data_IF_294690079786
#
_entry.id   IF_294690079786
#
_cell.length_a   1.000
_cell.length_b   1.000
_cell.length_c   1.000
_cell.angle_alpha   90.00
_cell.angle_beta   90.00
_cell.angle_gamma   90.00
#
_symmetry.space_group_name_H-M   'P 1'
#
loop_
_entity.id
_entity.type
_entity.pdbx_description
1 polymer ?
#
# COMPACT_ATOMS: atom_id res chain seq x y z
N UNK A 1 11.29 -30.98 -13.12
CA UNK A 1 10.37 -32.28 -12.93
C UNK A 1 10.50 -32.39 -11.69
N UNK A 2 11.45 -33.16 -10.62
CA UNK A 2 10.77 -33.58 -9.58
C UNK A 2 10.89 -32.38 -8.25
N UNK A 3 10.97 -30.89 -8.01
CA UNK A 3 10.75 -29.52 -7.67
C UNK A 3 8.73 -29.90 -7.85
N UNK A 4 8.39 -29.97 -8.81
CA UNK A 4 7.01 -30.17 -9.76
C UNK A 4 6.33 -31.11 -8.77
N UNK A 5 6.63 -32.36 -8.83
CA UNK A 5 5.95 -33.81 -8.44
C UNK A 5 6.22 -33.26 -6.38
N UNK A 6 7.13 -33.04 -6.09
CA UNK A 6 7.44 -32.39 -4.70
C UNK A 6 6.42 -30.97 -4.02
N UNK A 7 6.30 -30.37 -5.29
CA UNK A 7 5.19 -29.48 -4.50
C UNK A 7 3.65 -29.78 -4.44
N UNK A 8 3.32 -31.12 -5.47
CA UNK A 8 2.19 -31.76 -5.38
C UNK A 8 1.95 -33.03 -4.40
N UNK A 9 2.89 -33.21 -3.57
CA UNK A 9 3.17 -34.52 -3.12
C UNK A 9 3.05 -34.04 -1.19
N UNK A 10 3.81 -33.11 -1.05
CA UNK A 10 4.17 -32.51 0.28
C UNK A 10 3.37 -32.10 1.48
N UNK A 11 2.10 -31.27 1.50
CA UNK A 11 1.37 -31.74 1.82
C UNK A 11 -0.05 -32.30 1.65
N UNK A 12 0.19 -34.07 0.90
CA UNK A 12 -0.41 -34.57 0.83
C UNK A 12 -1.09 -35.64 2.00
N UNK A 13 -0.42 -35.32 3.17
CA UNK A 13 -0.83 -35.85 4.16
C UNK A 13 -1.99 -35.08 4.88
N UNK A 14 -1.59 -33.56 4.64
CA UNK A 14 -3.00 -32.95 5.37
C UNK A 14 -4.49 -33.31 5.05
N UNK A 15 -4.41 -34.17 3.56
CA UNK A 15 -5.71 -34.53 3.07
C UNK A 15 -6.33 -35.94 4.07
N UNK A 16 -5.67 -35.96 5.06
CA UNK A 16 -6.13 -37.42 6.60
C UNK A 16 -6.27 -36.05 7.49
N UNK A 17 -4.92 -35.43 7.25
CA UNK A 17 -5.11 -35.18 8.87
C UNK A 17 -5.68 -33.58 9.63
N UNK A 18 -5.93 -33.04 8.27
CA UNK A 18 -6.51 -31.56 8.16
C UNK A 18 -4.91 -30.99 7.98
N UNK A 19 -5.12 -29.52 7.67
CA UNK A 19 -4.55 -28.53 7.98
C UNK A 19 -3.99 -27.98 9.35
N UNK A 20 -2.59 -28.22 9.51
CA UNK A 20 -2.81 -28.23 11.03
C UNK A 20 -1.55 -26.83 11.06
N UNK A 21 -2.41 -25.99 11.63
CA UNK A 21 -1.63 -24.47 11.69
C UNK A 21 -1.04 -24.30 12.93
N UNK A 22 -0.03 -23.32 12.89
CA UNK A 22 0.74 -23.18 14.79
C UNK A 22 -0.41 -22.22 15.83
N UNK A 23 -1.56 -22.09 14.98
CA UNK A 23 -2.66 -21.96 16.38
C UNK A 23 -3.39 -22.67 17.11
N UNK A 24 -3.34 -24.14 16.38
CA UNK A 24 -4.11 -25.04 17.11
C UNK A 24 -2.80 -26.04 18.09
N UNK A 25 -2.03 -25.63 18.31
CA UNK A 25 -0.78 -26.02 18.94
C UNK A 25 -0.16 -27.62 19.62
N UNK A 26 -0.50 -27.82 18.25
CA UNK A 26 0.17 -29.38 18.28
C UNK A 26 1.66 -29.23 18.05
N UNK A 27 2.47 -29.98 18.69
CA UNK A 27 3.93 -30.04 19.14
C UNK A 27 4.75 -30.53 16.95
N UNK A 28 5.64 -29.59 16.82
CA UNK A 28 6.15 -30.10 15.72
C UNK A 28 6.23 -31.44 15.07
N UNK A 29 6.92 -32.13 16.15
CA UNK A 29 7.28 -33.76 16.27
C UNK A 29 5.86 -34.62 15.96
N UNK A 30 4.92 -34.09 16.95
CA UNK A 30 3.17 -34.50 17.02
C UNK A 30 2.81 -34.27 15.08
N UNK A 31 2.82 -33.19 14.96
CA UNK A 31 2.61 -32.95 13.18
C UNK A 31 3.46 -33.63 12.40
N UNK A 32 4.69 -34.05 12.62
CA UNK A 32 5.09 -34.59 11.61
C UNK A 32 4.74 -36.19 11.47
N UNK A 33 4.27 -36.94 12.84
CA UNK A 33 4.49 -37.54 12.62
C UNK A 33 2.64 -38.22 12.16
N UNK A 34 1.90 -37.09 12.66
CA UNK A 34 0.82 -37.60 11.72
C UNK A 34 0.70 -37.43 10.49
N UNK A 35 1.56 -36.58 9.80
CA UNK A 35 1.22 -36.37 8.40
C UNK A 35 2.11 -37.66 7.90
N UNK A 36 3.09 -37.95 8.34
CA UNK A 36 4.07 -39.11 7.47
C UNK A 36 3.19 -40.57 7.99
N UNK A 37 2.05 -40.58 9.00
CA UNK A 37 1.30 -41.54 8.80
C UNK A 37 0.18 -41.72 8.18
N UNK A 38 0.05 -40.38 7.75
CA UNK A 38 -1.37 -40.16 6.45
C UNK A 38 -0.66 -40.22 5.54
N UNK A 39 0.31 -40.22 4.74
CA UNK A 39 1.10 -40.14 3.60
C UNK A 39 1.21 -41.93 3.52
N UNK A 40 1.58 -42.84 4.24
CA UNK A 40 1.90 -44.27 4.99
C UNK A 40 0.26 -44.39 4.22
N UNK A 41 -0.69 -44.07 4.84
CA UNK A 41 -1.79 -44.75 4.89
C UNK A 41 -2.33 -44.62 3.48
N UNK A 42 -2.08 -43.13 2.77
CA UNK A 42 -1.95 -43.14 1.12
C UNK A 42 -1.29 -43.50 0.06
N UNK A 43 -0.19 -43.99 0.78
CA UNK A 43 1.24 -45.38 -0.11
C UNK A 43 -0.08 -46.52 -0.22
N UNK A 44 0.02 -47.06 1.18
CA UNK A 44 -0.66 -48.37 1.34
C UNK A 44 -1.74 -48.54 0.23
N UNK A 45 -2.97 -47.66 0.42
CA UNK A 45 -3.80 -47.36 -0.49
C UNK A 45 -3.39 -47.91 -2.09
N UNK A 46 -2.69 -47.02 -2.69
CA UNK A 46 -2.15 -46.94 -3.82
C UNK A 46 -1.03 -48.07 -4.60
N UNK A 47 -0.27 -48.59 -3.42
CA UNK A 47 0.75 -49.79 -3.64
C UNK A 47 -0.29 -51.09 -4.51
N UNK A 48 -0.98 -51.63 -4.19
CA UNK A 48 -1.77 -52.61 -5.06
C UNK A 48 -1.54 -52.45 -6.42
N UNK A 49 -2.14 -51.10 -7.04
CA UNK A 49 -2.29 -50.57 -8.27
C UNK A 49 -0.71 -49.88 -8.71
N UNK A 50 -0.24 -48.98 -8.39
CA UNK A 50 0.92 -48.67 -8.78
C UNK A 50 1.95 -48.32 -7.72
N UNK A 51 2.65 -49.80 -7.52
CA UNK A 51 3.93 -49.91 -6.60
C UNK A 51 4.42 -48.53 -6.34
N UNK A 52 5.43 -48.43 -7.64
CA UNK A 52 6.42 -47.03 -8.49
C UNK A 52 6.04 -46.24 -7.62
N UNK A 53 4.42 -45.75 -7.71
CA UNK A 53 3.61 -44.20 -7.23
C UNK A 53 3.68 -44.03 -6.11
N UNK A 54 3.07 -45.25 -4.67
CA UNK A 54 3.27 -45.01 -3.89
C UNK A 54 4.53 -45.30 -3.08
N UNK A 55 6.16 -45.52 -3.73
CA UNK A 55 7.30 -45.36 -2.95
C UNK A 55 7.69 -43.87 -3.37
N UNK A 56 7.07 -43.50 -4.46
CA UNK A 56 8.21 -42.27 -5.10
C UNK A 56 7.28 -41.25 -4.19
N UNK A 57 5.90 -41.44 -3.66
CA UNK A 57 5.25 -40.24 -2.73
C UNK A 57 6.04 -40.39 -1.38
N UNK A 58 6.57 -41.24 -0.85
CA UNK A 58 6.86 -41.20 -0.03
C UNK A 58 8.60 -40.89 0.12
N UNK A 59 8.77 -41.11 -1.05
CA UNK A 59 10.27 -40.46 -1.01
C UNK A 59 10.33 -39.13 -1.43
N UNK A 60 9.57 -38.50 -2.25
CA UNK A 60 9.79 -37.27 -2.19
C UNK A 60 9.22 -36.20 -0.84
N UNK A 61 8.14 -37.11 -0.26
CA UNK A 61 7.72 -36.21 1.14
C UNK A 61 8.70 -36.40 2.03
N UNK A 62 9.72 -37.93 1.97
CA UNK A 62 10.57 -37.87 2.99
C UNK A 62 11.90 -36.46 2.47
N UNK A 63 11.93 -36.50 1.19
CA UNK A 63 13.29 -35.59 0.95
C UNK A 63 12.76 -34.18 1.15
N UNK A 64 11.35 -33.78 0.90
CA UNK A 64 10.81 -32.57 1.15
C UNK A 64 10.96 -32.41 2.60
N UNK A 65 11.00 -32.92 3.75
CA UNK A 65 10.78 -32.75 4.84
C UNK A 65 12.53 -32.66 5.58
N UNK A 66 13.07 -33.36 4.92
CA UNK A 66 14.94 -33.34 5.15
C UNK A 66 15.09 -32.06 4.66
N UNK A 67 14.69 -31.57 3.68
CA UNK A 67 15.19 -30.13 3.27
C UNK A 67 15.99 -29.44 3.22
N UNK A 68 17.28 -30.94 2.69
CA UNK A 68 19.10 -30.39 2.59
C UNK A 68 18.52 -30.38 0.56
N UNK A 69 17.71 -31.22 0.21
CA UNK A 69 18.10 -31.26 -1.68
C UNK A 69 17.71 -29.93 -2.17
N UNK A 70 18.33 -29.62 -3.62
CA UNK A 70 17.92 -28.07 -4.07
C UNK A 70 16.39 -28.00 -4.47
N UNK A 71 16.01 -29.33 -4.67
CA UNK A 71 14.29 -29.37 -4.50
C UNK A 71 13.77 -28.98 -3.71
N UNK A 72 13.56 -29.37 -2.91
CA UNK A 72 13.50 -29.27 -1.60
C UNK A 72 13.17 -27.90 -0.79
N UNK A 73 14.56 -27.30 -1.04
CA UNK A 73 14.82 -26.07 -0.56
C UNK A 73 14.36 -25.12 -1.72
N UNK A 74 13.96 -25.64 -2.84
CA UNK A 74 13.44 -24.42 -3.75
C UNK A 74 11.84 -24.37 -3.49
N UNK A 75 11.28 -25.90 -3.61
CA UNK A 75 9.70 -26.03 -3.15
C UNK A 75 9.36 -25.09 -1.54
N UNK A 76 9.86 -25.55 -0.56
CA UNK A 76 10.15 -24.65 0.83
C UNK A 76 10.07 -22.84 0.36
N UNK A 77 10.96 -22.54 -0.56
CA UNK A 77 10.74 -20.94 -0.83
C UNK A 77 10.10 -20.58 -1.29
N UNK A 78 8.89 -21.67 -2.74
CA UNK A 78 8.03 -21.25 -3.07
C UNK A 78 6.81 -21.26 -2.36
N UNK A 79 6.84 -22.57 -1.48
CA UNK A 79 5.74 -23.05 -0.54
C UNK A 79 5.56 -21.21 0.20
N UNK A 80 6.71 -20.59 1.10
CA UNK A 80 6.48 -19.95 1.95
C UNK A 80 6.22 -18.37 1.18
N UNK A 81 6.35 -18.34 -0.10
CA UNK A 81 6.41 -16.72 -1.15
C UNK A 81 4.80 -17.09 -1.60
N UNK A 82 4.19 -18.12 -1.83
CA UNK A 82 2.65 -18.38 -1.81
C UNK A 82 2.18 -17.97 -1.02
N UNK A 83 2.46 -18.46 0.40
CA UNK A 83 1.52 -18.28 1.39
C UNK A 83 1.81 -16.75 1.76
N UNK A 84 2.78 -16.04 1.38
CA UNK A 84 3.13 -14.56 1.36
C UNK A 84 1.99 -13.68 0.56
N UNK A 85 2.26 -14.19 -0.65
CA UNK A 85 1.09 -13.94 -1.45
C UNK A 85 -0.18 -13.62 -1.07
N UNK A 86 -0.80 -14.91 -0.80
CA UNK A 86 -1.86 -14.57 -0.54
C UNK A 86 -2.12 -13.91 0.41
N UNK A 87 -1.26 -14.11 1.29
CA UNK A 87 -1.51 -12.73 2.39
C UNK A 87 -2.01 -11.44 1.94
N UNK A 88 -0.99 -11.22 0.74
CA UNK A 88 -1.24 -9.53 0.25
C UNK A 88 -2.64 -9.52 -0.29
N UNK A 89 -3.38 -10.96 -1.35
CA UNK A 89 -4.17 -11.25 -1.33
C UNK A 89 -5.47 -11.16 -0.93
N UNK A 90 -5.37 -11.80 0.20
CA UNK A 90 -6.26 -11.47 1.23
C UNK A 90 -6.81 -10.04 1.80
N UNK A 91 -5.48 -9.30 2.32
CA UNK A 91 -5.27 -7.28 2.59
C UNK A 91 -6.24 -6.76 1.68
N UNK A 92 -5.82 -7.20 0.39
CA UNK A 92 -6.61 -6.56 -0.45
C UNK A 92 -8.23 -6.82 -1.29
N UNK A 93 -8.65 -8.16 -0.47
CA UNK A 93 -10.10 -8.48 -1.08
C UNK A 93 -10.35 -8.22 0.44
N UNK A 94 -9.89 -7.74 1.55
CA UNK A 94 -10.72 -7.32 3.11
C UNK A 94 -10.84 -6.19 2.69
N UNK A 95 -10.52 -5.42 1.59
CA UNK A 95 -10.36 -4.02 1.61
C UNK A 95 -9.49 -3.44 3.18
N UNK A 96 -8.78 -4.30 3.01
CA UNK A 96 -7.33 -4.13 4.22
C UNK A 96 -7.93 -3.89 5.40
N UNK A 97 -9.26 -4.38 5.88
CA UNK A 97 -9.74 -4.53 7.01
C UNK A 97 -8.62 -5.28 7.96
N UNK A 98 -7.80 -6.55 7.68
CA UNK A 98 -7.08 -6.57 8.29
C UNK A 98 -6.21 -7.14 7.56
N UNK A 99 -4.96 -6.84 8.66
CA UNK A 99 -3.41 -6.62 8.33
C UNK A 99 -2.85 -8.14 8.74
N UNK A 100 -2.41 -8.42 7.72
CA UNK A 100 -1.64 -9.94 7.84
C UNK A 100 0.18 -9.60 7.72
N UNK A 101 0.52 -8.49 8.50
CA UNK A 101 2.05 -8.30 7.90
C UNK A 101 2.62 -9.91 8.34
N UNK A 102 2.11 -10.32 9.46
CA UNK A 102 2.80 -11.58 10.31
C UNK A 102 3.23 -12.41 9.35
N UNK A 103 2.40 -12.62 8.22
CA UNK A 103 2.88 -13.37 7.57
C UNK A 103 4.06 -13.01 6.30
N UNK A 104 5.06 -11.35 6.25
CA UNK A 104 5.69 -11.18 5.47
C UNK A 104 6.94 -11.92 6.47
N UNK A 105 6.96 -12.39 7.68
CA UNK A 105 7.89 -12.96 8.38
C UNK A 105 8.77 -14.58 7.46
N UNK A 106 7.65 -14.82 6.54
CA UNK A 106 8.24 -15.83 6.16
C UNK A 106 9.41 -15.57 5.05
N UNK A 107 9.97 -14.77 4.78
CA UNK A 107 10.80 -14.08 4.03
C UNK A 107 11.95 -14.75 4.21
N UNK A 108 12.04 -15.19 5.68
CA UNK A 108 12.91 -15.95 6.37
C UNK A 108 13.17 -16.99 6.30
N UNK A 109 12.32 -17.60 4.95
CA UNK A 109 12.49 -18.86 4.52
C UNK A 109 12.91 -19.21 3.45
N UNK A 110 12.75 -18.15 2.62
CA UNK A 110 12.62 -18.06 1.08
C UNK A 110 14.54 -18.16 0.78
N UNK A 111 14.64 -19.52 0.83
CA UNK A 111 16.35 -19.24 0.61
C UNK A 111 16.85 -19.42 -0.96
N UNK A 112 16.15 -19.56 -2.09
CA UNK A 112 16.57 -19.78 -3.27
C UNK A 112 16.74 -18.27 -3.92
N UNK A 113 17.76 -18.05 -4.27
CA UNK A 113 18.31 -17.62 -5.31
C UNK A 113 17.23 -16.21 -5.70
N UNK A 114 16.90 -17.01 -6.93
CA UNK A 114 15.68 -16.86 -7.76
C UNK A 114 14.72 -15.77 -7.43
N UNK A 115 14.05 -16.34 -6.48
CA UNK A 115 13.33 -16.07 -5.78
C UNK A 115 13.09 -14.60 -4.86
N UNK A 116 14.12 -13.76 -4.89
CA UNK A 116 14.56 -12.73 -4.70
C UNK A 116 14.12 -11.63 -4.74
N UNK A 117 13.86 -11.64 -6.02
CA UNK A 117 13.18 -10.26 -6.85
C UNK A 117 11.72 -10.54 -6.58
N UNK A 118 11.31 -11.54 -6.53
CA UNK A 118 9.88 -12.06 -6.57
C UNK A 118 9.79 -11.29 -5.15
N UNK A 119 10.35 -12.00 -3.73
CA UNK A 119 10.03 -11.14 -2.74
C UNK A 119 9.57 -9.94 -2.49
N UNK A 120 11.02 -9.29 -3.32
CA UNK A 120 10.91 -7.54 -3.27
C UNK A 120 9.76 -7.39 -3.73
N UNK A 121 9.50 -7.47 -5.35
CA UNK A 121 8.07 -6.76 -5.75
C UNK A 121 6.79 -6.84 -4.93
N UNK A 122 7.06 -8.32 -4.61
CA UNK A 122 5.40 -8.10 -3.32
C UNK A 122 5.42 -7.58 -2.09
N UNK A 123 6.71 -7.55 -1.66
CA UNK A 123 6.78 -6.02 -0.97
C UNK A 123 6.48 -4.55 -0.91
N UNK A 124 6.89 -4.52 -2.08
CA UNK A 124 6.61 -3.24 -2.74
C UNK A 124 5.18 -2.99 -3.41
N UNK A 125 4.37 -4.26 -3.56
CA UNK A 125 3.21 -4.44 -3.58
C UNK A 125 2.04 -4.39 -2.63
N UNK A 126 3.10 -5.03 -1.50
CA UNK A 126 2.02 -4.66 -0.43
C UNK A 126 2.09 -3.22 0.50
N UNK A 127 3.31 -2.51 0.72
CA UNK A 127 3.29 -1.60 0.88
C UNK A 127 2.84 -0.44 0.07
N UNK A 128 2.75 -0.32 -1.45
CA UNK A 128 1.72 0.66 -2.46
C UNK A 128 0.42 0.33 -1.96
N UNK A 129 -0.29 -0.94 -1.90
CA UNK A 129 -1.13 -1.10 -1.52
C UNK A 129 -2.10 -0.56 -0.09
N UNK A 130 -1.20 -0.51 1.22
CA UNK A 130 -1.45 0.00 2.29
C UNK A 130 -1.20 1.42 2.03
N UNK A 131 -0.14 1.62 1.50
CA UNK A 131 0.14 3.46 1.65
C UNK A 131 -1.26 4.20 0.62
N UNK A 132 -1.88 3.49 -0.25
CA UNK A 132 -2.92 3.88 -1.09
C UNK A 132 -4.17 3.66 -0.07
N UNK A 133 -4.00 3.52 0.86
CA UNK A 133 -5.54 3.00 1.84
C UNK A 133 -5.50 4.55 2.85
N UNK A 134 -4.53 4.52 3.48
CA UNK A 134 -3.53 6.18 4.05
C UNK A 134 -4.49 6.91 3.68
N UNK A 135 -4.12 7.40 2.67
CA UNK A 135 -4.58 8.43 1.36
C UNK A 135 -6.07 8.79 1.54
N UNK A 136 -6.44 7.42 1.06
CA UNK A 136 -8.31 7.59 1.12
C UNK A 136 -9.08 7.44 2.37
N UNK A 137 -8.29 7.68 3.33
CA UNK A 137 -8.89 8.25 4.76
C UNK A 137 -8.17 9.50 5.36
N UNK A 138 -7.67 10.06 4.60
CA UNK A 138 -7.44 11.54 4.80
C UNK A 138 -8.30 12.42 4.02
N UNK A 139 -8.63 13.16 4.99
CA UNK A 139 -9.38 14.71 4.68
C UNK A 139 -8.18 15.89 3.82
N UNK A 140 -8.30 16.39 2.53
CA UNK A 140 -8.03 17.06 2.08
C UNK A 140 -8.37 18.70 2.41
N UNK A 141 -8.19 19.80 3.13
CA UNK A 141 -8.32 21.18 3.18
C UNK A 141 -7.68 22.16 2.38
N UNK A 142 -8.07 22.12 1.27
CA UNK A 142 -7.59 23.06 0.33
C UNK A 142 -7.42 24.99 0.53
N UNK A 143 -6.08 25.37 0.80
CA UNK A 143 -6.21 26.57 1.35
C UNK A 143 -5.56 27.49 0.08
N UNK A 144 -6.73 28.02 -0.82
CA UNK A 144 -6.77 28.86 -1.71
C UNK A 144 -6.66 30.40 -1.28
N UNK A 145 -6.03 31.31 -2.09
CA UNK A 145 -6.13 33.10 -2.22
C UNK A 145 -4.62 33.44 -2.60
N UNK A 146 -4.92 34.79 -3.24
CA UNK A 146 -3.73 35.80 -3.96
C UNK A 146 -1.94 35.69 -3.05
N UNK A 147 -1.05 36.03 -3.57
CA UNK A 147 -0.09 35.59 -2.79
C UNK A 147 -0.10 37.19 -1.77
N UNK A 148 0.20 37.17 -0.73
CA UNK A 148 0.76 37.85 0.03
C UNK A 148 -0.31 38.02 1.05
N UNK A 149 -1.73 37.21 1.05
CA UNK A 149 -2.70 37.23 1.93
C UNK A 149 -2.85 36.71 3.08
N UNK A 150 -1.39 35.81 3.61
CA UNK A 150 -1.14 35.60 5.08
C UNK A 150 -1.67 33.75 5.31
N UNK A 151 -1.68 33.27 4.08
CA UNK A 151 -2.44 31.76 4.26
C UNK A 151 -1.79 30.96 4.94
N UNK A 152 -0.45 30.48 4.15
CA UNK A 152 1.05 29.80 5.22
C UNK A 152 0.85 30.28 6.58
N UNK A 153 0.51 31.59 7.20
CA UNK A 153 0.87 32.09 8.80
C UNK A 153 -0.76 31.31 9.25
N UNK A 154 -2.32 31.23 8.68
CA UNK A 154 -3.15 30.51 8.97
C UNK A 154 -3.39 29.18 9.10
N UNK A 155 -2.61 28.69 7.79
CA UNK A 155 -2.44 27.24 7.85
C UNK A 155 -1.09 27.07 9.08
N UNK A 156 -0.19 27.22 9.44
CA UNK A 156 -0.07 27.12 10.69
C UNK A 156 -0.09 27.21 12.11
N UNK A 157 -0.97 28.19 11.56
CA UNK A 157 -1.67 28.15 13.36
C UNK A 157 -3.10 27.31 13.46
N UNK A 158 -4.07 26.67 12.14
CA UNK A 158 -4.48 25.87 12.57
C UNK A 158 -3.89 24.59 12.53
N UNK A 159 -2.68 24.12 12.25
CA UNK A 159 -1.86 22.86 12.63
C UNK A 159 -1.93 22.63 14.29
N UNK A 160 -1.71 23.72 14.85
CA UNK A 160 -1.40 24.00 16.27
C UNK A 160 -2.45 23.04 16.90
N UNK A 161 -1.78 22.29 17.56
CA UNK A 161 -2.48 21.05 18.48
C UNK A 161 -3.99 20.45 18.00
N UNK A 162 -4.03 20.61 16.79
CA UNK A 162 -4.87 19.33 15.71
C UNK A 162 -4.01 18.15 15.27
N UNK A 163 -4.55 17.08 14.86
CA UNK A 163 -4.26 16.03 14.26
C UNK A 163 -3.93 16.63 12.69
N UNK A 164 -3.05 17.23 11.94
CA UNK A 164 -2.90 18.22 10.37
C UNK A 164 -1.72 18.03 10.43
N UNK A 165 -1.25 18.49 9.16
CA UNK A 165 -0.04 18.40 8.64
C UNK A 165 -0.46 19.57 7.56
N UNK A 166 0.02 20.58 7.25
CA UNK A 166 0.13 22.02 6.60
C UNK A 166 1.93 21.44 5.65
N UNK A 167 1.28 21.62 4.19
CA UNK A 167 2.17 21.13 3.01
C UNK A 167 1.76 22.70 2.33
N UNK A 168 2.96 23.45 1.79
CA UNK A 168 3.22 24.36 0.96
C UNK A 168 3.84 23.75 -0.33
N UNK A 169 2.96 23.80 -1.45
CA UNK A 169 3.49 23.38 -2.55
C UNK A 169 4.96 24.34 -2.85
N UNK A 170 4.87 25.75 -2.24
CA UNK A 170 5.62 26.93 -2.20
C UNK A 170 6.99 26.54 -1.99
N UNK A 171 6.78 25.50 -0.70
CA UNK A 171 7.78 25.16 0.13
C UNK A 171 8.82 24.13 -0.16
N UNK A 172 7.71 23.30 -1.01
CA UNK A 172 8.14 21.93 -1.08
C UNK A 172 9.19 21.97 -2.74
N UNK A 173 8.90 23.09 -3.79
CA UNK A 173 9.48 23.36 -4.36
C UNK A 173 10.74 24.01 -3.98
N UNK A 174 10.85 24.38 -3.35
CA UNK A 174 12.28 25.25 -2.74
C UNK A 174 13.02 24.77 -1.99
N UNK A 175 12.40 23.40 -1.47
CA UNK A 175 13.40 22.21 -0.64
C UNK A 175 13.66 21.93 -1.91
N UNK A 176 13.33 21.48 -2.88
CA UNK A 176 13.87 20.62 -4.15
C UNK A 176 14.63 21.06 -4.40
N UNK A 177 15.17 22.94 -4.82
CA UNK A 177 15.89 23.53 -5.29
C UNK A 177 17.30 23.35 -4.29
N UNK A 178 16.93 23.16 -3.24
CA UNK A 178 18.19 23.10 -2.36
C UNK A 178 18.88 21.83 -2.04
N UNK A 179 18.69 20.45 -2.56
CA UNK A 179 18.67 19.32 -2.48
C UNK A 179 19.68 19.10 -3.28
N UNK A 180 20.61 18.46 -3.34
CA UNK A 180 22.04 18.14 -4.46
C UNK A 180 22.02 17.10 -5.16
N UNK A 181 20.89 16.41 -4.59
CA UNK A 181 20.94 14.94 -5.96
C UNK A 181 19.82 15.52 -7.08
N UNK A 182 19.41 16.64 -6.91
CA UNK A 182 17.59 17.18 -7.73
C UNK A 182 18.40 17.45 -9.24
N UNK A 183 18.11 16.89 -10.31
CA UNK A 183 18.14 16.96 -11.87
C UNK A 183 17.48 18.32 -12.42
N UNK A 184 16.23 19.12 -11.35
CA UNK A 184 15.01 19.80 -11.59
C UNK A 184 15.37 21.24 -11.01
N UNK A 185 16.30 21.22 -10.08
CA UNK A 185 16.59 22.20 -9.47
C UNK A 185 16.76 23.79 -10.57
N UNK A 186 17.32 23.64 -11.59
CA UNK A 186 17.30 24.81 -12.07
C UNK A 186 16.33 25.07 -12.81
N UNK A 187 15.76 24.26 -13.52
CA UNK A 187 14.12 23.93 -13.80
C UNK A 187 13.16 24.90 -12.76
N UNK A 188 13.23 24.57 -11.72
CA UNK A 188 12.30 24.78 -10.65
C UNK A 188 12.47 26.70 -10.25
N UNK A 189 14.16 26.81 -10.04
CA UNK A 189 14.27 28.53 -9.94
C UNK A 189 14.13 29.40 -11.19
N UNK A 190 13.88 28.76 -12.28
CA UNK A 190 13.40 29.39 -13.50
C UNK A 190 11.98 29.51 -13.42
N UNK A 191 10.95 28.65 -13.05
CA UNK A 191 9.81 28.24 -13.14
C UNK A 191 8.97 29.30 -12.26
N UNK A 192 9.94 29.50 -10.78
CA UNK A 192 9.43 30.25 -10.18
C UNK A 192 9.60 31.59 -10.03
N UNK A 193 10.78 31.84 -10.71
CA UNK A 193 11.09 33.24 -11.83
C UNK A 193 10.23 33.37 -12.64
N UNK A 194 10.01 32.94 -13.57
CA UNK A 194 9.04 33.31 -14.57
C UNK A 194 7.39 33.33 -14.31
N UNK A 195 7.02 32.95 -13.21
CA UNK A 195 5.64 32.82 -12.66
C UNK A 195 4.86 31.53 -13.60
N UNK A 196 5.91 30.76 -13.71
CA UNK A 196 5.61 29.43 -14.75
C UNK A 196 4.50 28.28 -13.56
N UNK A 197 3.56 27.96 -13.98
CA UNK A 197 2.76 26.60 -13.71
C UNK A 197 3.90 24.97 -13.75
N UNK A 198 4.05 25.05 -12.86
CA UNK A 198 4.95 23.59 -12.55
C UNK A 198 3.76 22.22 -13.05
N UNK A 199 4.63 21.15 -13.72
CA UNK A 199 3.62 20.34 -14.10
C UNK A 199 2.95 19.72 -13.25
N UNK A 200 1.52 19.28 -13.75
CA UNK A 200 0.71 18.58 -12.60
C UNK A 200 1.38 17.14 -11.65
N UNK A 201 1.96 16.57 -12.81
CA UNK A 201 2.83 15.32 -12.59
C UNK A 201 3.90 15.71 -11.36
N UNK A 202 4.86 16.80 -11.34
CA UNK A 202 5.50 16.71 -10.37
C UNK A 202 5.43 17.60 -9.36
N UNK A 203 4.23 18.38 -9.40
CA UNK A 203 3.96 18.90 -7.59
C UNK A 203 3.20 17.77 -6.95
N UNK A 204 2.10 16.81 -7.60
CA UNK A 204 1.22 15.76 -7.14
C UNK A 204 2.33 15.18 -6.50
N UNK A 205 3.38 14.21 -6.83
CA UNK A 205 4.56 13.85 -6.53
C UNK A 205 5.12 13.96 -5.11
N UNK A 206 5.96 15.17 -5.42
CA UNK A 206 6.36 16.08 -4.39
C UNK A 206 5.21 16.40 -2.83
N UNK A 207 3.39 16.11 -3.58
CA UNK A 207 3.09 16.27 -2.36
C UNK A 207 2.58 14.67 -1.84
N UNK A 208 2.52 13.75 -2.64
CA UNK A 208 2.51 12.25 -2.23
C UNK A 208 3.77 11.70 -0.94
N UNK A 209 4.72 12.47 -1.69
CA UNK A 209 6.22 12.05 -0.79
C UNK A 209 5.97 12.38 0.74
N UNK A 210 5.65 13.86 0.58
CA UNK A 210 5.79 14.49 1.81
C UNK A 210 4.04 14.06 2.87
N UNK A 211 3.40 13.31 2.38
CA UNK A 211 2.28 12.87 3.03
C UNK A 211 2.73 11.60 3.67
N UNK A 212 3.81 10.71 2.81
CA UNK A 212 4.12 9.48 3.01
C UNK A 212 5.27 9.70 4.47
N UNK A 213 6.43 10.43 4.27
CA UNK A 213 7.12 11.01 5.30
C UNK A 213 6.65 11.66 6.39
N UNK A 214 5.56 12.01 6.53
CA UNK A 214 4.77 12.62 7.59
C UNK A 214 3.57 11.67 8.51
N UNK A 215 3.88 10.51 8.13
CA UNK A 215 3.29 9.30 9.05
C UNK A 215 2.15 9.23 9.28
N UNK A 216 1.26 10.04 8.78
CA UNK A 216 -0.21 10.33 9.28
C UNK A 216 -1.00 9.04 9.76
N UNK A 217 -1.74 9.45 10.53
CA UNK A 217 -2.59 8.75 11.23
C UNK A 217 -4.22 8.91 10.56
N UNK A 218 -4.79 7.98 10.99
CA UNK A 218 -6.66 7.48 9.71
C UNK A 218 -7.19 8.67 10.61
N UNK A 219 -7.26 9.30 9.14
CA UNK A 219 -8.54 10.34 9.51
C UNK A 219 -7.97 11.98 10.17
N UNK A 220 -6.70 12.16 9.69
CA UNK A 220 -5.72 13.18 9.89
C UNK A 220 -6.10 13.80 9.12
N UNK A 221 -5.83 15.87 9.07
CA UNK A 221 -6.42 16.51 7.59
C UNK A 221 -4.88 16.58 7.49
N UNK A 222 -5.12 16.95 6.19
CA UNK A 222 -3.93 17.43 5.54
C UNK A 222 -4.70 18.70 4.27
N UNK A 223 -3.40 19.56 5.18
CA UNK A 223 -3.72 21.35 4.64
C UNK A 223 -2.77 21.67 3.34
N UNK A 224 -3.37 21.69 2.46
CA UNK A 224 -2.38 22.13 1.18
C UNK A 224 -2.50 23.82 0.42
N UNK A 225 -1.67 24.25 0.70
CA UNK A 225 -1.52 25.73 0.50
C UNK A 225 -0.34 25.97 -0.57
N UNK A 226 -1.30 26.72 -1.61
CA UNK A 226 -0.56 26.94 -3.05
C UNK A 226 -1.22 26.04 -3.95
N UNK A 227 -1.99 25.27 -3.97
CA UNK A 227 -2.67 24.07 -4.59
C UNK A 227 -3.77 23.92 -4.87
N UNK A 228 -4.57 22.99 -5.56
CA UNK A 228 -4.08 23.68 -6.92
C UNK A 228 -4.00 24.38 -7.38
N UNK A 229 -3.20 25.21 -8.58
CA UNK A 229 -2.76 26.10 -9.56
C UNK A 229 -3.62 26.39 -10.50
N UNK A 230 -4.03 25.12 -11.15
CA UNK A 230 -4.49 24.58 -12.68
C UNK A 230 -5.73 23.93 -12.44
N UNK A 231 -6.47 23.73 -13.63
CA UNK A 231 -7.42 22.39 -13.22
C UNK A 231 -6.90 21.22 -13.86
N UNK A 232 -5.70 20.79 -14.77
CA UNK A 232 -5.00 19.28 -14.73
C UNK A 232 -4.16 18.80 -13.40
N UNK A 233 -3.70 20.24 -12.34
CA UNK A 233 -3.08 19.98 -11.25
C UNK A 233 -4.16 19.52 -10.40
N UNK A 234 -5.50 19.63 -10.16
CA UNK A 234 -6.53 19.03 -9.39
C UNK A 234 -7.23 18.12 -9.98
N UNK A 235 -7.06 17.44 -11.32
CA UNK A 235 -7.18 16.28 -11.87
C UNK A 235 -5.90 15.24 -11.40
N UNK A 236 -5.19 15.37 -11.93
CA UNK A 236 -4.07 15.01 -11.57
C UNK A 236 -3.96 14.25 -10.01
N UNK A 237 -4.31 15.49 -9.42
CA UNK A 237 -4.22 14.76 -8.07
C UNK A 237 -5.60 14.37 -7.69
N UNK A 238 -6.65 14.29 -8.09
CA UNK A 238 -7.75 13.25 -7.59
C UNK A 238 -7.36 11.92 -8.16
N UNK A 239 -6.81 11.88 -9.49
CA UNK A 239 -6.73 10.75 -10.32
C UNK A 239 -5.45 9.90 -9.13
N UNK A 240 -4.30 10.34 -8.88
CA UNK A 240 -3.34 9.84 -8.36
C UNK A 240 -3.09 9.73 -6.52
N UNK A 241 -3.63 10.74 -5.85
CA UNK A 241 -3.78 10.66 -4.29
C UNK A 241 -5.17 10.16 -3.98
N UNK A 242 -6.34 10.48 -4.68
CA UNK A 242 -7.34 10.36 -4.04
C UNK A 242 -7.62 8.81 -4.52
N UNK A 243 -7.39 8.10 -5.93
CA UNK A 243 -7.99 7.09 -6.29
C UNK A 243 -9.85 7.36 -5.98
N UNK A 244 -10.15 7.15 -7.70
CA UNK A 244 -11.88 7.03 -7.69
C UNK A 244 -12.34 6.72 -7.39
N UNK A 245 -11.98 5.39 -6.30
CA UNK A 245 -13.11 4.73 -5.29
C UNK A 245 -13.89 5.47 -4.20
N UNK A 246 -14.87 5.02 -3.54
CA UNK A 246 -15.30 5.41 -2.40
C UNK A 246 -16.00 7.00 -2.25
N UNK A 247 -17.34 7.26 -1.93
CA UNK A 247 -18.06 8.17 -1.92
C UNK A 247 -18.06 9.20 -0.55
N UNK A 248 -16.57 9.28 -0.21
CA UNK A 248 -16.63 9.77 1.16
C UNK A 248 -15.20 10.49 1.71
N UNK A 249 -14.68 11.56 0.11
CA UNK A 249 -14.00 12.29 1.30
C UNK A 249 -14.24 13.48 0.82
N UNK A 250 -14.88 14.19 2.07
CA UNK A 250 -15.29 15.33 2.45
C UNK A 250 -14.16 16.81 1.92
N UNK A 251 -14.11 17.53 0.59
CA UNK A 251 -13.50 18.71 0.49
C UNK A 251 -14.09 19.58 0.67
N UNK A 252 -13.11 20.23 1.79
CA UNK A 252 -14.20 21.47 2.32
C UNK A 252 -12.40 22.93 1.63
N UNK A 253 -13.34 23.89 0.89
CA UNK A 253 -12.61 24.91 0.09
C UNK A 253 -12.73 25.84 0.75
N UNK A 254 -11.58 26.23 1.79
CA UNK A 254 -11.53 27.97 2.34
C UNK A 254 -11.08 28.77 1.40
N UNK A 255 -11.66 29.61 0.76
CA UNK A 255 -11.09 30.60 0.21
C UNK A 255 -10.90 31.87 1.08
N UNK A 256 -9.62 32.29 1.38
CA UNK A 256 -9.70 33.62 2.11
C UNK A 256 -9.61 34.56 1.34
N UNK A 257 -10.28 35.04 0.17
CA UNK A 257 -9.68 36.33 -0.19
C UNK A 257 -11.56 36.37 -0.67
N UNK A 258 -12.63 37.55 -0.23
CA UNK A 258 -14.08 38.02 -0.70
C UNK A 258 -13.54 38.73 -1.94
N UNK A 259 -12.86 38.59 -2.67
CA UNK A 259 -12.27 39.92 -3.48
C UNK A 259 -12.73 38.98 -5.11
N UNK A 260 -12.52 37.94 -5.24
CA UNK A 260 -12.11 37.28 -6.31
C UNK A 260 -12.31 35.69 -5.99
N UNK A 261 -13.00 35.00 -7.05
CA UNK A 261 -13.43 33.73 -6.92
C UNK A 261 -14.81 33.21 -7.16
N UNK A 262 -15.53 33.79 -8.23
CA UNK A 262 -17.03 33.07 -7.89
C UNK A 262 -17.18 32.32 -9.41
N UNK A 263 -16.33 31.52 -9.99
CA UNK A 263 -16.93 31.19 -11.41
C UNK A 263 -16.52 29.92 -11.10
N UNK A 264 -15.65 29.46 -10.76
CA UNK A 264 -15.48 27.57 -11.38
C UNK A 264 -15.59 26.63 -10.75
N UNK A 265 -16.00 27.14 -9.42
CA UNK A 265 -16.45 25.62 -7.84
C UNK A 265 -17.27 24.99 -8.26
N UNK A 266 -18.68 25.77 -9.21
CA UNK A 266 -19.89 24.86 -9.50
C UNK A 266 -19.86 23.77 -10.61
N UNK A 267 -18.56 24.12 -11.43
CA UNK A 267 -18.85 22.88 -12.60
C UNK A 267 -18.03 21.81 -12.17
N UNK A 268 -16.82 22.01 -11.07
CA UNK A 268 -16.02 20.44 -10.36
C UNK A 268 -17.16 20.01 -9.67
N UNK A 269 -17.83 20.43 -8.44
CA UNK A 269 -18.78 20.35 -7.99
C UNK A 269 -20.46 19.59 -9.02
N UNK A 270 -20.75 19.96 -9.74
CA UNK A 270 -21.45 19.46 -10.69
C UNK A 270 -21.63 18.12 -11.16
N UNK A 271 -20.25 17.71 -11.46
CA UNK A 271 -20.11 16.71 -12.07
C UNK A 271 -19.57 15.83 -11.38
N UNK A 272 -19.80 15.53 -9.77
CA UNK A 272 -19.75 14.77 -9.07
C UNK A 272 -20.93 14.44 -8.20
N UNK A 273 -21.94 13.94 -9.00
CA UNK A 273 -23.11 13.29 -8.12
C UNK A 273 -23.10 12.52 -6.99
N UNK A 274 -22.05 12.29 -6.66
CA UNK A 274 -21.42 11.64 -4.93
C UNK A 274 -21.35 12.65 -4.15
N UNK A 275 -21.11 13.92 -4.29
CA UNK A 275 -20.71 14.65 -2.87
C UNK A 275 -21.86 15.57 -2.26
N UNK A 276 -22.67 15.31 -1.17
CA UNK A 276 -23.36 15.51 -0.39
C UNK A 276 -22.90 16.77 0.43
N UNK A 277 -22.02 17.74 -0.22
CA UNK A 277 -21.44 18.82 1.05
C UNK A 277 -22.89 19.34 1.30
N UNK A 278 -23.13 18.91 3.07
CA UNK A 278 -23.97 20.21 3.56
C UNK A 278 -22.35 21.36 3.79
N UNK A 279 -23.18 22.47 3.26
CA UNK A 279 -22.28 23.93 3.66
C UNK A 279 -22.51 24.34 4.85
N UNK A 280 -21.36 23.62 5.58
CA UNK A 280 -21.07 24.65 7.02
C UNK A 280 -20.37 25.42 7.08
N UNK A 281 -21.13 26.41 6.97
CA UNK A 281 -20.63 28.17 6.85
C UNK A 281 -20.23 28.37 8.56
N UNK A 282 -18.76 27.81 9.04
CA UNK A 282 -17.99 28.54 10.07
C UNK A 282 -17.07 29.72 10.04
N UNK A 283 -17.63 30.73 9.88
CA UNK A 283 -16.37 32.02 9.86
C UNK A 283 -16.22 31.65 11.96
N UNK A 284 -15.15 31.67 11.75
CA UNK A 284 -14.38 32.03 13.34
C UNK A 284 -13.47 33.24 12.64
N UNK A 285 -14.33 34.15 13.51
CA UNK A 285 -13.41 35.63 13.56
C UNK A 285 -13.06 35.54 15.07
N UNK A 286 -11.70 35.77 15.67
CA UNK A 286 -10.98 36.41 17.04
C UNK A 286 -11.54 37.44 17.10
N UNK A 287 -12.08 37.68 17.72
CA UNK A 287 -11.92 39.30 18.57
C UNK A 287 -10.89 40.17 18.27
#
# INVERSE_FOLDING_TARGET
>A
MRAVKMALAHDMGEAIVGDITPSDGVPRDEKLLKERLALAYLACLIRPVNPSFADEIEELWSEFEAGDSKAAQLVRSVDALECMHQAVVYEERSQLVKDLGEFMELETKVSAPELRDWVKCLQQERDTLWSSKVTQDLTFLFVLGGPGVGKGTQCARITQGTSSVHISVGDLLREETKSTSSGFADFIKDSIRNSVIIPADFSVRLIQKRIEESQMEKGSIVILDGFPRSLDQARTFEEKVVSFDTTSNSYLLSIIDPRKILYHTSEMLRRSSAISLKPTLGVIWPD
#
